data_IF_604689415230
#
_entry.id   IF_604689415230
#
_cell.length_a   1.000
_cell.length_b   1.000
_cell.length_c   1.000
_cell.angle_alpha   90.00
_cell.angle_beta   90.00
_cell.angle_gamma   90.00
#
_symmetry.space_group_name_H-M   'P 1'
#
loop_
_entity.id
_entity.type
_entity.pdbx_description
1 polymer ?
#
# COMPACT_ATOMS: atom_id res chain seq x y z
N UNK A 1 -22.61 0.98 -18.49
CA UNK A 1 -22.54 2.56 -17.21
C UNK A 1 -20.13 2.74 -18.04
N UNK A 2 -20.11 3.47 -18.05
CA UNK A 2 -18.79 3.91 -18.17
C UNK A 2 -17.60 3.39 -16.99
N UNK A 3 -16.96 2.70 -17.41
CA UNK A 3 -16.21 1.99 -16.65
C UNK A 3 -14.52 3.36 -15.76
N UNK A 4 -14.94 4.50 -16.57
CA UNK A 4 -14.25 5.70 -15.79
C UNK A 4 -14.49 5.98 -14.83
N UNK A 5 -15.93 5.56 -14.61
CA UNK A 5 -16.14 5.71 -12.59
C UNK A 5 -15.92 5.38 -11.38
N UNK A 6 -14.85 3.99 -11.77
CA UNK A 6 -14.46 3.17 -11.00
C UNK A 6 -13.49 3.63 -10.44
N UNK A 7 -11.81 4.02 -11.27
CA UNK A 7 -10.70 4.51 -10.84
C UNK A 7 -10.14 5.26 -11.94
N UNK A 8 -9.38 6.57 -11.30
CA UNK A 8 -8.66 7.78 -11.81
C UNK A 8 -7.46 6.97 -12.63
N UNK A 9 -7.02 6.01 -12.24
CA UNK A 9 -5.61 5.12 -12.27
C UNK A 9 -5.22 4.12 -13.47
N UNK A 10 -4.69 4.22 -14.97
CA UNK A 10 -4.51 3.91 -15.86
C UNK A 10 -3.16 3.03 -15.57
N UNK A 11 -3.19 1.35 -15.85
CA UNK A 11 -1.78 0.89 -16.12
C UNK A 11 -1.93 0.48 -17.64
N UNK A 12 -1.09 0.89 -18.31
CA UNK A 12 -0.79 0.41 -19.67
C UNK A 12 0.31 -0.40 -19.88
N UNK A 13 0.26 -1.78 -20.38
CA UNK A 13 1.06 -2.53 -20.29
C UNK A 13 1.45 -2.89 -21.88
N UNK A 14 2.80 -2.69 -22.40
CA UNK A 14 3.09 -3.01 -23.75
C UNK A 14 4.19 -4.01 -23.96
N UNK A 15 3.33 -5.59 -23.77
CA UNK A 15 4.28 -6.94 -23.62
C UNK A 15 5.05 -6.70 -25.21
N UNK A 16 4.70 -6.22 -26.35
CA UNK A 16 5.71 -6.61 -27.74
C UNK A 16 7.00 -5.39 -26.84
N UNK A 17 6.96 -3.98 -26.98
CA UNK A 17 7.83 -3.06 -26.30
C UNK A 17 8.58 -3.65 -25.13
N UNK A 18 8.17 -4.49 -24.15
CA UNK A 18 8.47 -4.17 -22.49
C UNK A 18 8.14 -3.36 -22.19
N UNK A 19 7.60 -2.23 -22.08
CA UNK A 19 7.11 -1.11 -20.98
C UNK A 19 5.74 -1.42 -20.66
N UNK A 20 6.00 -0.38 -19.22
CA UNK A 20 4.48 -0.14 -18.77
C UNK A 20 4.68 1.34 -18.27
N UNK A 21 3.25 1.72 -18.33
CA UNK A 21 2.92 3.25 -18.16
C UNK A 21 1.93 3.11 -16.73
N UNK A 22 2.42 4.01 -16.23
CA UNK A 22 1.25 4.28 -15.27
C UNK A 22 0.91 5.56 -15.37
N UNK A 23 -0.72 5.82 -15.07
CA UNK A 23 -0.82 7.32 -15.97
C UNK A 23 -2.18 7.28 -14.52
N UNK A 24 -2.43 8.79 -14.51
CA UNK A 24 -3.68 8.97 -13.74
C UNK A 24 -4.59 10.05 -14.33
N UNK A 25 -6.12 9.77 -14.51
CA UNK A 25 -6.74 10.85 -15.32
C UNK A 25 -7.38 11.86 -14.12
N UNK A 26 -7.68 12.86 -13.73
CA UNK A 26 -8.56 13.38 -12.61
C UNK A 26 -9.75 14.35 -13.55
N UNK A 27 -10.85 13.97 -13.16
CA UNK A 27 -12.32 14.23 -13.65
C UNK A 27 -12.70 15.74 -13.84
N UNK A 28 -11.84 16.48 -13.17
CA UNK A 28 -12.22 17.83 -12.60
C UNK A 28 -11.23 18.62 -13.14
N UNK A 29 -11.65 19.27 -14.27
CA UNK A 29 -10.40 19.77 -15.46
C UNK A 29 -10.30 21.19 -14.79
N UNK A 30 -11.12 21.82 -13.65
CA UNK A 30 -10.23 22.68 -12.50
C UNK A 30 -9.10 22.39 -11.53
N UNK A 31 -9.20 21.03 -11.55
CA UNK A 31 -7.79 20.52 -10.77
C UNK A 31 -6.43 20.06 -11.74
N UNK A 32 -5.51 20.30 -11.18
CA UNK A 32 -4.06 20.46 -11.46
C UNK A 32 -3.49 19.50 -10.79
N UNK A 33 -2.78 18.62 -11.19
CA UNK A 33 -2.20 17.36 -10.31
C UNK A 33 -0.93 16.78 -11.26
N UNK A 34 -0.18 16.39 -10.41
CA UNK A 34 1.53 15.79 -10.70
C UNK A 34 1.88 14.53 -9.44
N UNK A 35 2.55 13.55 -10.04
CA UNK A 35 2.72 12.91 -8.71
C UNK A 35 4.52 13.08 -8.88
N UNK A 36 5.19 13.07 -7.59
CA UNK A 36 6.43 12.81 -7.38
C UNK A 36 7.02 12.22 -6.49
N UNK A 37 8.62 12.15 -6.50
CA UNK A 37 9.10 11.19 -5.28
C UNK A 37 9.96 11.96 -4.55
N UNK A 38 9.56 12.22 -3.15
CA UNK A 38 10.14 13.20 -2.49
C UNK A 38 11.69 12.83 -1.81
N UNK A 39 12.49 13.23 -1.70
CA UNK A 39 14.24 13.08 -1.33
C UNK A 39 14.18 11.57 0.02
N UNK A 40 13.06 11.68 0.43
CA UNK A 40 13.07 10.94 1.48
C UNK A 40 12.22 9.37 0.98
N UNK A 41 12.04 9.04 -0.66
CA UNK A 41 11.27 8.08 -1.28
C UNK A 41 9.72 7.92 -0.77
N UNK A 42 8.93 8.99 -0.87
CA UNK A 42 7.63 9.02 -0.14
C UNK A 42 7.24 9.66 -1.91
N UNK A 43 6.27 8.57 -2.61
CA UNK A 43 5.72 8.80 -4.17
C UNK A 43 4.22 10.00 -3.27
N UNK A 44 4.00 10.99 -3.87
CA UNK A 44 2.74 11.89 -3.56
C UNK A 44 2.24 11.87 -4.77
N UNK A 45 0.58 12.19 -4.38
CA UNK A 45 -0.07 13.06 -5.72
C UNK A 45 -0.60 14.09 -5.01
N UNK A 46 0.04 15.30 -5.31
CA UNK A 46 0.05 16.92 -5.32
C UNK A 46 -0.65 17.38 -5.97
N UNK A 47 -1.84 18.30 -5.61
CA UNK A 47 -2.99 18.96 -6.55
C UNK A 47 -2.86 20.40 -6.04
N UNK A 48 -3.61 21.04 -6.78
CA UNK A 48 -4.20 22.56 -6.72
C UNK A 48 -5.04 22.83 -7.51
N UNK A 49 -6.27 23.65 -7.29
CA UNK A 49 -7.32 23.80 -7.75
C UNK A 49 -7.41 25.82 -7.78
N UNK A 50 -7.80 26.03 -8.70
CA UNK A 50 -7.80 27.07 -9.53
C UNK A 50 -6.23 28.33 -9.12
N UNK A 51 -5.29 27.43 -8.78
CA UNK A 51 -3.80 27.73 -8.76
C UNK A 51 -3.80 28.57 -7.50
N UNK A 52 -4.50 28.15 -6.29
CA UNK A 52 -3.86 27.96 -4.77
C UNK A 52 -3.06 27.37 -4.86
N UNK A 53 -2.47 27.02 -3.28
CA UNK A 53 -1.50 26.65 -2.95
C UNK A 53 -1.39 25.10 -3.06
N UNK A 54 -0.73 24.09 -3.74
CA UNK A 54 0.03 22.67 -3.85
C UNK A 54 -0.46 22.17 -2.15
N UNK A 55 -1.46 20.93 -2.44
CA UNK A 55 -1.63 20.22 -1.45
C UNK A 55 -1.27 18.96 -2.18
N UNK A 56 -0.88 17.91 -0.90
CA UNK A 56 -0.96 17.13 -0.76
C UNK A 56 -2.19 15.97 -1.08
N UNK A 57 -2.33 15.21 -1.85
CA UNK A 57 -4.02 14.41 -2.09
C UNK A 57 -3.74 13.25 -1.24
N UNK A 58 -2.28 12.33 -1.76
CA UNK A 58 -2.17 10.81 -1.07
C UNK A 58 -0.94 10.97 -1.12
N UNK A 59 -0.20 10.17 -1.03
CA UNK A 59 1.04 9.75 -0.29
C UNK A 59 1.38 8.16 0.24
N UNK A 60 2.42 7.66 -0.46
CA UNK A 60 2.61 6.11 -0.02
C UNK A 60 4.29 6.59 0.35
N UNK A 61 5.02 5.24 1.21
CA UNK A 61 3.97 5.02 2.51
C UNK A 61 3.55 5.77 2.99
N UNK A 62 2.27 6.38 3.46
CA UNK A 62 1.64 7.09 4.30
C UNK A 62 2.10 7.23 5.75
N UNK A 63 2.83 8.70 6.43
CA UNK A 63 3.53 8.56 7.75
C UNK A 63 2.93 7.95 8.93
N UNK A 64 1.62 7.97 9.07
CA UNK A 64 0.46 7.53 9.50
C UNK A 64 0.23 6.59 9.99
N UNK A 65 0.06 5.59 8.42
CA UNK A 65 -0.23 4.04 8.42
C UNK A 65 0.68 3.43 8.60
N UNK A 66 1.78 2.59 9.58
CA UNK A 66 2.59 1.78 10.05
C UNK A 66 2.75 0.28 8.85
N UNK A 67 1.49 0.14 8.43
CA UNK A 67 1.12 -1.02 7.71
C UNK A 67 1.68 -0.56 5.51
N UNK A 68 1.74 0.25 5.24
CA UNK A 68 2.32 0.75 4.41
C UNK A 68 3.81 0.74 4.37
N UNK A 69 4.41 0.80 4.86
CA UNK A 69 6.06 -0.11 5.31
C UNK A 69 5.90 -1.50 4.95
N UNK A 70 6.92 -1.66 3.67
CA UNK A 70 7.40 -3.11 3.28
C UNK A 70 7.62 -3.81 4.32
N UNK A 71 7.21 -5.05 4.51
CA UNK A 71 7.80 -5.95 6.04
C UNK A 71 7.44 -5.82 6.80
N UNK A 72 6.44 -4.65 7.51
CA UNK A 72 5.47 -4.26 8.28
C UNK A 72 4.95 -5.29 9.67
N UNK A 73 4.36 -6.46 8.64
CA UNK A 73 4.28 -7.63 9.34
C UNK A 73 4.96 -8.46 8.64
N UNK A 74 5.52 -9.77 9.11
CA UNK A 74 6.21 -10.71 8.85
C UNK A 74 5.99 -11.76 7.75
N UNK A 75 6.28 -13.25 7.26
CA UNK A 75 5.30 -13.98 5.83
C UNK A 75 4.35 -13.61 6.66
N UNK A 76 3.06 -14.40 5.78
CA UNK A 76 1.97 -14.89 6.21
C UNK A 76 1.05 -13.81 7.46
N UNK A 77 1.61 -12.70 7.88
CA UNK A 77 1.02 -11.31 9.00
C UNK A 77 0.13 -10.88 7.91
N UNK A 78 -1.14 -10.45 8.29
CA UNK A 78 -1.64 -9.33 7.72
C UNK A 78 -1.81 -8.30 8.61
N UNK A 79 -0.94 -6.89 7.92
CA UNK A 79 -1.15 -5.57 8.73
C UNK A 79 -2.33 -4.82 8.53
N UNK A 80 -3.22 -4.75 10.19
CA UNK A 80 -3.89 -3.78 10.00
C UNK A 80 -4.01 -3.05 11.21
N UNK A 81 -3.77 -1.49 10.50
CA UNK A 81 -3.40 -0.69 11.24
C UNK A 81 -4.60 0.60 12.22
N UNK A 82 -5.33 -0.32 12.40
CA UNK A 82 -6.62 -0.02 13.17
C UNK A 82 -7.09 -0.95 14.43
N UNK A 83 -5.60 -1.81 14.46
CA UNK A 83 -5.67 -2.83 15.42
C UNK A 83 -4.46 -2.57 16.42
N UNK A 84 -4.67 -3.09 17.52
CA UNK A 84 -3.52 -3.44 18.28
C UNK A 84 -3.56 -5.05 19.01
N UNK A 85 -3.02 -5.94 18.76
CA UNK A 85 -1.22 -5.45 17.97
C UNK A 85 -1.86 -5.05 16.38
N UNK A 86 -1.08 -4.83 15.57
CA UNK A 86 -1.67 -3.88 13.75
C UNK A 86 -1.24 -5.47 13.42
N UNK A 87 -0.16 -6.44 13.69
CA UNK A 87 0.02 -7.41 13.11
C UNK A 87 -1.06 -8.57 13.61
N UNK A 88 -1.28 -9.83 12.70
CA UNK A 88 -2.06 -10.77 12.88
C UNK A 88 -1.80 -11.84 11.98
N UNK A 89 -1.47 -13.36 12.46
CA UNK A 89 -1.22 -14.39 11.35
C UNK A 89 -2.90 -14.46 10.85
N UNK A 90 -2.30 -14.79 9.41
CA UNK A 90 -3.56 -15.49 8.78
C UNK A 90 -4.29 -16.06 9.31
N UNK A 91 -5.87 -16.40 8.93
CA UNK A 91 -6.88 -17.70 9.10
C UNK A 91 -5.74 -19.19 9.18
N UNK A 92 -5.72 -19.83 10.12
CA UNK A 92 -5.14 -21.06 10.24
C UNK A 92 -4.01 -21.02 10.29
N UNK A 93 -2.91 -20.14 10.91
CA UNK A 93 -1.73 -19.64 11.19
C UNK A 93 -1.41 -19.49 12.46
N UNK A 94 0.01 -19.45 13.01
CA UNK A 94 0.29 -19.25 14.01
C UNK A 94 1.38 -18.68 14.10
N UNK A 95 2.01 -17.42 14.94
CA UNK A 95 3.61 -17.43 14.85
C UNK A 95 4.61 -18.54 15.02
N UNK A 96 5.34 -17.77 14.13
CA UNK A 96 6.49 -18.50 14.17
C UNK A 96 7.35 -18.69 15.76
N UNK A 97 7.48 -17.85 16.29
CA UNK A 97 7.85 -17.76 17.63
C UNK A 97 6.99 -17.45 18.63
N UNK A 98 6.44 -17.06 19.24
CA UNK A 98 5.55 -16.84 20.14
C UNK A 98 6.10 -15.91 21.27
N UNK A 99 7.54 -15.88 21.61
CA UNK A 99 8.21 -15.19 22.51
C UNK A 99 8.41 -13.91 21.74
N UNK A 100 9.29 -13.78 20.60
CA UNK A 100 9.23 -12.88 19.45
C UNK A 100 7.86 -12.32 19.48
N UNK A 101 6.66 -12.93 19.11
CA UNK A 101 5.18 -12.55 18.88
C UNK A 101 4.98 -11.63 20.02
N UNK A 102 5.66 -12.37 21.30
CA UNK A 102 4.98 -11.16 22.64
C UNK A 102 5.57 -9.55 22.47
N UNK A 103 6.52 -10.08 22.30
CA UNK A 103 7.69 -8.78 22.08
C UNK A 103 7.96 -7.74 21.34
N UNK A 104 6.81 -7.59 20.10
CA UNK A 104 7.01 -6.60 19.03
C UNK A 104 7.51 -6.99 18.05
N UNK A 105 8.14 -7.97 18.53
CA UNK A 105 9.38 -8.33 16.55
C UNK A 105 8.32 -9.49 16.02
N UNK A 106 7.99 -9.09 14.91
CA UNK A 106 7.14 -9.83 13.77
C UNK A 106 8.03 -10.56 12.73
N UNK A 107 9.21 -10.31 12.75
CA UNK A 107 10.13 -10.37 11.52
C UNK A 107 10.09 -11.81 10.95
N UNK A 108 9.62 -12.78 11.71
CA UNK A 108 9.74 -14.26 11.52
C UNK A 108 8.17 -14.93 10.81
N UNK A 109 6.90 -13.62 10.82
CA UNK A 109 6.29 -14.12 10.58
C UNK A 109 5.36 -15.59 11.18
N UNK A 110 4.51 -15.91 10.91
CA UNK A 110 3.52 -17.09 10.43
C UNK A 110 3.78 -18.19 10.02
N UNK A 111 3.11 -19.46 10.56
CA UNK A 111 3.43 -20.33 10.23
C UNK A 111 2.04 -21.55 10.21
N UNK A 112 1.87 -22.29 9.25
CA UNK A 112 0.51 -23.06 9.24
C UNK A 112 0.08 -23.98 10.40
N UNK A 113 -1.00 -23.56 10.86
CA UNK A 113 -0.99 -24.39 12.59
C UNK A 113 -1.25 -26.00 11.93
N UNK A 114 -1.80 -26.37 10.86
CA UNK A 114 -2.06 -27.99 10.94
C UNK A 114 -1.37 -27.54 9.36
N UNK A 115 -0.11 -29.00 9.44
CA UNK A 115 0.17 -29.55 8.26
C UNK A 115 -0.94 -30.13 7.07
N UNK A 116 -1.01 -30.02 5.80
CA UNK A 116 -2.03 -30.53 4.78
C UNK A 116 -1.22 -31.71 4.98
N UNK A 117 -2.27 -32.85 5.18
CA UNK A 117 -1.91 -34.07 5.04
C UNK A 117 -2.71 -34.12 3.47
N UNK A 118 -1.69 -34.45 2.54
CA UNK A 118 -2.47 -34.50 1.02
C UNK A 118 -2.63 -36.14 1.13
#
# INVERSE_FOLDING_TARGET
MDDQYRSGFNLEDNAQQGTKYFSFNLFAKTIEAFMDVSFEGVLRLIYTKHSENWKTFWEAPAAKNPCDKYGACGPFGVCKSSESPICKCLKGFVPKSHEEWSRGNRAEGCVRQAQIVL
#
